data_IF_753077358161
#
_entry.id   IF_753077358161
#
_cell.length_a   1.000
_cell.length_b   1.000
_cell.length_c   1.000
_cell.angle_alpha   90.00
_cell.angle_beta   90.00
_cell.angle_gamma   90.00
#
_symmetry.space_group_name_H-M   'P 1'
#
loop_
_entity.id
_entity.type
_entity.pdbx_description
1 polymer ?
#
# COMPACT_ATOMS: atom_id res chain seq x y z
N UNK A 1 -44.04 21.01 53.78
CA UNK A 1 -42.30 21.43 53.20
C UNK A 1 -42.62 19.51 52.95
N UNK A 2 -42.51 19.93 50.81
CA UNK A 2 -42.31 19.11 50.54
C UNK A 2 -40.85 19.12 49.59
N UNK A 3 -39.99 17.90 50.40
CA UNK A 3 -38.60 17.68 49.68
C UNK A 3 -38.64 16.84 48.04
N UNK A 4 -38.56 18.04 47.45
CA UNK A 4 -38.31 17.08 45.73
C UNK A 4 -37.02 17.19 45.84
N UNK A 5 -36.44 15.64 45.63
CA UNK A 5 -34.97 15.65 45.60
C UNK A 5 -35.32 14.88 43.66
N UNK A 6 -34.12 15.76 43.60
CA UNK A 6 -33.97 15.82 41.72
C UNK A 6 -32.98 14.74 41.36
N UNK A 7 -33.20 13.49 41.08
CA UNK A 7 -31.92 12.36 40.37
C UNK A 7 -31.97 12.89 39.37
N UNK A 8 -30.73 13.61 38.92
CA UNK A 8 -29.77 13.80 38.17
C UNK A 8 -29.11 12.93 37.50
N UNK A 9 -29.52 12.05 36.21
CA UNK A 9 -29.96 11.36 35.10
C UNK A 9 -28.30 11.67 34.33
N UNK A 10 -26.79 11.07 35.00
CA UNK A 10 -25.97 11.19 33.98
C UNK A 10 -25.74 10.26 33.21
N UNK A 11 -25.97 10.45 31.81
CA UNK A 11 -25.68 10.04 30.48
C UNK A 11 -24.21 9.79 30.31
N UNK A 12 -23.72 8.86 30.89
CA UNK A 12 -22.67 8.35 30.14
C UNK A 12 -22.62 8.09 28.94
N UNK A 13 -22.11 9.24 27.61
CA UNK A 13 -22.01 9.04 26.70
C UNK A 13 -20.65 8.46 26.37
N UNK A 14 -20.69 7.29 26.14
CA UNK A 14 -20.07 6.13 25.70
C UNK A 14 -19.42 6.56 24.28
N UNK A 15 -18.80 7.45 24.10
CA UNK A 15 -17.84 7.12 23.10
C UNK A 15 -17.53 5.81 22.35
N UNK A 16 -18.27 5.44 21.58
CA UNK A 16 -18.23 4.33 20.74
C UNK A 16 -17.03 4.75 20.05
N UNK A 17 -15.46 4.37 20.45
CA UNK A 17 -14.19 4.47 19.32
C UNK A 17 -14.85 3.60 18.39
N UNK A 18 -14.98 3.17 16.67
CA UNK A 18 -14.94 2.30 16.38
C UNK A 18 -13.31 1.57 15.78
N UNK A 19 -13.45 0.52 16.72
CA UNK A 19 -12.69 0.19 16.40
C UNK A 19 -12.43 -0.56 14.83
N UNK A 20 -10.56 -1.02 14.73
CA UNK A 20 -10.66 -1.43 13.55
C UNK A 20 -11.01 -3.00 13.29
N UNK A 21 -11.93 -3.51 12.35
CA UNK A 21 -11.88 -4.46 11.73
C UNK A 21 -11.68 -4.78 10.63
N UNK A 22 -10.90 -6.20 10.22
CA UNK A 22 -10.87 -6.56 8.95
C UNK A 22 -12.10 -8.02 8.75
N UNK A 23 -12.26 -7.86 7.52
CA UNK A 23 -13.31 -9.24 7.35
C UNK A 23 -12.80 -10.34 6.66
N UNK A 24 -11.38 -10.62 6.65
CA UNK A 24 -10.76 -11.62 5.69
C UNK A 24 -11.31 -12.97 6.05
N UNK A 25 -11.00 -12.90 7.96
CA UNK A 25 -11.42 -14.58 8.15
C UNK A 25 -12.88 -15.21 8.30
N UNK A 26 -13.92 -13.86 8.47
CA UNK A 26 -15.30 -14.38 7.84
C UNK A 26 -15.02 -14.83 6.80
N UNK A 27 -14.72 -14.07 5.39
CA UNK A 27 -14.98 -14.14 4.10
C UNK A 27 -14.44 -15.52 3.58
N UNK A 28 -13.24 -16.10 4.44
CA UNK A 28 -12.17 -17.24 4.25
C UNK A 28 -13.50 -18.49 4.48
N UNK A 29 -13.78 -17.92 5.63
CA UNK A 29 -15.11 -19.21 6.31
C UNK A 29 -16.03 -19.43 5.28
N UNK A 30 -16.59 -18.42 4.93
CA UNK A 30 -17.41 -18.18 3.77
C UNK A 30 -17.49 -18.96 2.05
N UNK A 31 -16.01 -18.60 2.49
CA UNK A 31 -15.55 -19.28 0.88
C UNK A 31 -15.31 -20.96 0.87
N UNK A 32 -14.89 -21.09 1.83
CA UNK A 32 -14.48 -22.71 2.47
C UNK A 32 -15.83 -23.57 2.44
N UNK A 33 -17.37 -22.60 3.10
CA UNK A 33 -18.24 -23.43 3.33
C UNK A 33 -18.36 -23.68 1.89
N UNK A 34 -18.52 -22.93 0.90
CA UNK A 34 -18.76 -23.31 -0.36
C UNK A 34 -18.38 -23.77 -0.96
N UNK A 35 -16.84 -24.27 -0.90
CA UNK A 35 -15.34 -25.02 -0.94
C UNK A 35 -14.36 -25.61 -0.75
N UNK A 36 -15.42 -27.17 -0.33
CA UNK A 36 -15.02 -28.25 1.18
C UNK A 36 -13.21 -28.48 0.24
N UNK A 37 -13.29 -28.51 -0.91
CA UNK A 37 -11.83 -28.79 -1.58
C UNK A 37 -10.69 -28.38 -1.08
N UNK A 38 -10.82 -26.73 -1.04
CA UNK A 38 -10.24 -25.26 -0.64
C UNK A 38 -9.79 -25.59 0.67
N UNK A 39 -11.12 -26.02 1.82
CA UNK A 39 -10.28 -26.02 3.02
C UNK A 39 -9.89 -27.22 3.21
N UNK A 40 -10.04 -28.64 2.65
CA UNK A 40 -8.92 -29.32 2.57
C UNK A 40 -7.62 -29.12 2.40
N UNK A 41 -7.31 -28.60 1.57
CA UNK A 41 -5.80 -28.08 0.90
C UNK A 41 -5.21 -26.71 1.66
N UNK A 42 -5.93 -26.31 2.22
CA UNK A 42 -5.36 -24.60 3.16
C UNK A 42 -4.15 -25.04 3.62
N UNK A 43 -4.13 -26.19 4.52
CA UNK A 43 -3.07 -26.18 5.52
C UNK A 43 -1.60 -26.40 4.40
N UNK A 44 -2.22 -27.81 3.49
CA UNK A 44 -0.50 -27.65 2.46
C UNK A 44 -0.38 -26.35 2.07
N UNK A 45 -1.06 -25.38 1.32
CA UNK A 45 -1.36 -24.35 1.07
C UNK A 45 -0.23 -23.67 2.40
N UNK A 46 -0.64 -23.43 3.40
CA UNK A 46 0.14 -22.44 4.66
C UNK A 46 1.37 -23.07 4.52
N UNK A 47 1.57 -23.88 4.59
CA UNK A 47 2.85 -25.20 4.88
C UNK A 47 3.94 -24.68 3.31
N UNK A 48 3.78 -24.61 2.11
CA UNK A 48 4.00 -24.05 1.30
C UNK A 48 4.32 -22.63 1.18
N UNK A 49 3.45 -21.47 1.41
CA UNK A 49 3.64 -19.99 1.89
C UNK A 49 4.63 -20.07 2.67
N UNK A 50 4.76 -20.77 3.83
CA UNK A 50 5.86 -20.21 5.00
C UNK A 50 6.71 -21.02 4.53
N UNK A 51 6.93 -21.92 3.74
CA UNK A 51 8.49 -22.93 3.44
C UNK A 51 9.78 -21.66 2.40
N UNK A 52 10.62 -21.58 3.31
CA UNK A 52 11.90 -20.56 3.02
C UNK A 52 12.39 -21.76 1.52
N UNK A 53 12.19 -22.43 1.68
CA UNK A 53 13.02 -23.09 0.60
C UNK A 53 12.47 -22.92 -1.13
N UNK A 54 11.36 -22.31 -0.63
CA UNK A 54 10.06 -22.35 -2.03
C UNK A 54 10.34 -20.47 -3.05
N UNK A 55 10.93 -19.93 -2.39
CA UNK A 55 10.74 -18.70 -2.87
C UNK A 55 11.86 -18.18 -3.85
N UNK A 56 11.66 -18.86 -5.03
CA UNK A 56 12.35 -18.56 -6.37
C UNK A 56 12.53 -17.41 -7.11
N UNK A 57 11.47 -16.01 -6.48
CA UNK A 57 11.59 -15.16 -7.38
C UNK A 57 12.82 -14.04 -6.69
N UNK A 58 13.25 -13.31 -7.97
CA UNK A 58 14.50 -12.46 -7.39
C UNK A 58 14.21 -10.79 -7.87
N UNK A 59 14.14 -10.20 -6.85
CA UNK A 59 14.21 -8.91 -7.50
C UNK A 59 12.71 -8.33 -7.11
N UNK A 60 12.75 -6.63 -7.23
CA UNK A 60 11.28 -6.39 -6.89
C UNK A 60 10.59 -7.02 -8.42
N UNK A 61 8.93 -7.37 -7.89
CA UNK A 61 8.38 -7.44 -8.68
C UNK A 61 7.19 -6.55 -8.89
N UNK A 62 6.39 -6.43 -10.20
CA UNK A 62 5.60 -5.32 -10.03
C UNK A 62 4.42 -6.16 -10.38
N UNK A 63 2.55 -5.79 -9.49
CA UNK A 63 1.57 -5.79 -9.51
C UNK A 63 0.88 -4.65 -10.11
N UNK A 64 -0.13 -5.27 -11.32
CA UNK A 64 -0.79 -4.62 -12.05
C UNK A 64 -1.99 -4.32 -11.01
N UNK A 65 -2.89 -2.96 -10.89
CA UNK A 65 -4.03 -2.67 -10.15
C UNK A 65 -4.95 -2.02 -11.30
N UNK A 66 -5.82 -2.46 -10.94
CA UNK A 66 -7.28 -2.33 -11.09
C UNK A 66 -8.39 -1.40 -9.77
N UNK A 67 -8.88 -0.50 -10.20
CA UNK A 67 -9.44 0.47 -8.94
C UNK A 67 -10.85 0.50 -9.68
N UNK A 68 -12.07 -0.63 -8.86
CA UNK A 68 -13.40 -0.30 -9.21
C UNK A 68 -14.08 0.16 -8.24
N UNK A 69 -15.03 1.54 -8.20
CA UNK A 69 -15.40 3.22 -6.91
C UNK A 69 -16.65 2.47 -7.60
N UNK A 70 -17.32 1.84 -6.57
CA UNK A 70 -18.56 1.50 -6.18
C UNK A 70 -19.72 2.70 -5.48
N UNK A 71 -20.18 3.50 -5.96
CA UNK A 71 -20.53 4.86 -4.85
C UNK A 71 -22.22 5.31 -4.85
N UNK A 72 -22.62 5.62 -3.66
CA UNK A 72 -23.80 5.77 -3.52
C UNK A 72 -24.09 7.58 -3.81
N UNK A 73 -23.17 8.41 -3.51
CA UNK A 73 -23.00 9.38 -3.92
C UNK A 73 -21.61 9.96 -3.68
N UNK A 74 -21.70 11.66 -4.17
CA UNK A 74 -20.41 12.32 -4.22
C UNK A 74 -19.38 12.14 -3.40
N UNK A 75 -19.19 11.96 -2.23
CA UNK A 75 -18.26 12.04 -1.45
C UNK A 75 -17.88 10.43 -1.53
N UNK A 76 -18.51 9.36 -1.93
CA UNK A 76 -17.98 7.96 -2.04
C UNK A 76 -17.24 7.93 -3.72
N UNK A 77 -17.40 8.91 -4.71
CA UNK A 77 -16.74 8.85 -5.22
C UNK A 77 -15.71 9.28 -5.56
N UNK A 78 -14.88 8.47 -4.72
CA UNK A 78 -13.11 8.82 -4.28
C UNK A 78 -12.39 9.22 -5.35
N UNK A 79 -11.93 10.54 -5.37
CA UNK A 79 -11.44 11.48 -6.74
C UNK A 79 -10.06 10.31 -7.11
N UNK A 80 -9.66 10.68 -8.43
CA UNK A 80 -8.44 10.04 -8.79
C UNK A 80 -7.24 10.28 -8.65
N UNK A 81 -7.21 11.72 -7.35
CA UNK A 81 -5.88 11.90 -6.95
C UNK A 81 -6.13 11.13 -5.19
N UNK A 82 -7.17 10.75 -4.74
CA UNK A 82 -7.50 9.65 -3.77
C UNK A 82 -6.41 8.44 -4.29
N UNK A 83 -6.95 8.31 -5.29
CA UNK A 83 -6.59 6.93 -5.89
C UNK A 83 -4.82 7.09 -5.73
N UNK A 84 -4.58 7.46 -6.43
CA UNK A 84 -2.98 8.00 -7.21
C UNK A 84 -2.27 7.87 -5.66
N UNK A 85 -3.05 8.33 -4.34
CA UNK A 85 -2.15 8.27 -3.05
C UNK A 85 -2.16 7.32 -2.20
N UNK A 86 -2.98 6.46 -2.86
CA UNK A 86 -3.00 5.33 -2.13
C UNK A 86 -2.11 4.19 -2.99
N UNK A 87 -1.91 4.13 -3.92
CA UNK A 87 -0.57 3.55 -4.45
C UNK A 87 0.58 3.78 -4.55
N UNK A 88 0.48 5.46 -4.25
CA UNK A 88 1.73 5.99 -3.69
C UNK A 88 2.22 5.52 -2.05
N UNK A 89 1.68 5.23 -1.44
CA UNK A 89 1.52 4.17 0.04
C UNK A 89 1.77 2.77 -0.09
N UNK A 90 0.67 2.33 -1.06
CA UNK A 90 1.57 0.17 -1.33
C UNK A 90 2.76 0.76 -1.34
N UNK A 91 3.69 1.53 -2.36
CA UNK A 91 4.63 1.05 -3.17
C UNK A 91 5.85 1.78 -2.24
N UNK A 92 5.07 2.80 -0.72
CA UNK A 92 6.12 2.97 0.31
C UNK A 92 6.20 1.90 1.74
N UNK A 93 5.09 0.82 1.51
CA UNK A 93 4.90 0.20 2.71
C UNK A 93 5.67 -1.55 2.45
N UNK A 94 4.79 -1.50 1.18
CA UNK A 94 5.54 -2.78 0.47
C UNK A 94 7.28 -2.70 0.02
N UNK A 95 7.76 -1.40 -0.04
CA UNK A 95 9.12 -1.54 -0.47
C UNK A 95 9.95 -1.24 1.17
N UNK A 96 8.93 -0.85 2.10
CA UNK A 96 9.88 -0.51 3.39
C UNK A 96 10.74 0.80 3.12
N UNK A 97 9.71 2.18 2.66
CA UNK A 97 10.01 3.29 2.32
C UNK A 97 8.92 4.41 2.67
N UNK A 98 8.28 3.99 3.73
CA UNK A 98 7.34 4.56 4.52
C UNK A 98 8.32 5.82 5.68
N UNK A 99 8.08 6.72 5.07
CA UNK A 99 8.69 8.13 5.73
C UNK A 99 8.72 8.02 7.37
N UNK A 100 7.77 7.43 8.01
CA UNK A 100 7.64 7.56 9.25
C UNK A 100 8.21 5.94 9.85
N UNK A 101 8.86 5.13 8.91
CA UNK A 101 9.28 3.91 9.87
C UNK A 101 10.78 3.97 11.07
N UNK A 102 11.30 4.99 11.00
CA UNK A 102 11.99 5.28 12.15
C UNK A 102 11.24 6.13 13.34
N UNK A 103 10.25 6.38 13.40
CA UNK A 103 9.55 6.93 14.65
C UNK A 103 8.64 5.94 14.55
N UNK A 104 7.98 4.96 14.21
CA UNK A 104 6.55 4.34 14.65
C UNK A 104 7.51 2.63 14.70
N UNK A 105 8.51 2.70 14.06
CA UNK A 105 9.13 0.96 14.56
C UNK A 105 10.55 1.04 15.53
N UNK A 106 10.23 0.63 16.60
CA UNK A 106 10.75 0.65 18.11
C UNK A 106 12.62 -0.13 17.07
N UNK A 107 13.53 0.29 18.04
CA UNK A 107 15.09 -0.04 17.40
C UNK A 107 14.79 -1.96 17.54
N UNK A 108 14.31 -2.44 18.73
CA UNK A 108 14.08 -3.78 19.19
C UNK A 108 13.50 -4.95 17.47
N UNK A 109 12.95 -3.92 16.80
CA UNK A 109 11.62 -4.43 15.92
C UNK A 109 12.29 -4.33 14.49
N UNK A 110 13.42 -3.15 14.38
CA UNK A 110 13.66 -2.89 12.96
C UNK A 110 14.88 -4.15 12.55
N UNK A 111 15.38 -4.42 13.15
CA UNK A 111 16.21 -5.92 12.28
C UNK A 111 15.14 -6.86 11.93
N UNK A 112 14.32 -7.01 12.10
CA UNK A 112 12.88 -8.13 11.77
C UNK A 112 12.38 -7.20 10.43
N UNK A 113 12.34 -5.91 10.35
CA UNK A 113 11.67 -5.13 9.23
C UNK A 113 11.97 -5.44 7.70
N UNK A 114 11.22 -6.02 6.74
CA UNK A 114 11.76 -6.13 5.22
C UNK A 114 10.94 -5.23 4.29
N UNK A 115 11.64 -5.12 3.68
CA UNK A 115 11.61 -4.94 2.75
C UNK A 115 10.66 -6.23 1.34
N UNK A 116 9.50 -5.55 1.36
CA UNK A 116 8.88 -6.76 0.20
C UNK A 116 9.02 -7.05 -0.82
N UNK A 117 9.84 -6.28 -1.87
CA UNK A 117 10.13 -6.24 -3.04
C UNK A 117 9.08 -5.93 -4.32
N UNK A 118 7.93 -5.66 -3.58
CA UNK A 118 6.60 -5.76 -4.63
C UNK A 118 6.26 -3.80 -4.46
N UNK A 119 6.29 -3.85 -6.14
CA UNK A 119 5.42 -2.37 -6.43
C UNK A 119 3.80 -2.71 -7.24
N UNK A 120 3.32 -1.55 -7.03
CA UNK A 120 1.83 -1.68 -7.16
C UNK A 120 2.07 -0.38 -8.68
N UNK A 121 1.20 -0.72 -9.72
CA UNK A 121 1.10 0.31 -10.73
C UNK A 121 -0.48 0.18 -10.87
N UNK A 122 -1.15 1.23 -11.22
CA UNK A 122 -1.94 1.68 -12.26
C UNK A 122 -1.81 0.29 -13.54
N UNK A 123 -3.13 0.01 -14.02
CA UNK A 123 -3.40 -0.70 -15.19
C UNK A 123 -3.24 0.34 -16.38
N UNK A 124 -2.55 0.46 -17.18
CA UNK A 124 -2.39 1.36 -18.52
C UNK A 124 -3.27 -0.01 -19.97
N UNK A 125 -3.64 -0.98 -19.61
CA UNK A 125 -4.19 -1.86 -20.49
C UNK A 125 -5.48 -2.56 -19.74
N UNK A 126 -6.71 -2.20 -20.27
CA UNK A 126 -8.13 -2.98 -19.87
C UNK A 126 -7.99 -4.58 -20.52
N UNK A 127 -8.54 -5.51 -20.26
CA UNK A 127 -8.68 -6.49 -20.26
C UNK A 127 -8.34 -6.84 -22.05
N UNK A 128 -9.28 -6.66 -22.74
CA UNK A 128 -9.53 -6.66 -24.23
C UNK A 128 -7.60 -5.50 -25.06
N UNK A 129 -7.14 -5.07 -23.84
CA UNK A 129 -5.92 -4.70 -24.91
C UNK A 129 -6.04 -3.05 -24.76
N UNK A 130 -7.06 -2.41 -24.80
CA UNK A 130 -7.09 -1.14 -24.93
C UNK A 130 -6.34 -0.16 -23.90
N UNK A 131 -5.91 0.99 -24.14
CA UNK A 131 -5.47 2.06 -23.41
C UNK A 131 -6.99 2.64 -22.28
N UNK A 132 -6.49 2.14 -20.96
CA UNK A 132 -6.96 2.38 -19.51
C UNK A 132 -6.38 3.49 -18.32
N UNK A 133 -6.81 4.21 -17.67
CA UNK A 133 -6.47 4.34 -16.90
C UNK A 133 -6.11 3.82 -14.94
N UNK A 134 -6.70 2.57 -15.59
CA UNK A 134 -7.09 1.33 -14.54
C UNK A 134 -8.15 1.21 -13.44
N UNK A 135 -8.75 2.64 -13.98
CA UNK A 135 -10.35 3.09 -12.80
C UNK A 135 -11.41 2.86 -13.55
N UNK A 136 -12.28 2.41 -12.84
CA UNK A 136 -13.79 2.06 -13.65
C UNK A 136 -14.76 2.76 -12.14
N UNK A 137 -15.61 3.11 -12.64
CA UNK A 137 -16.66 3.91 -11.62
C UNK A 137 -18.05 2.95 -11.96
N UNK A 138 -19.11 3.23 -10.72
CA UNK A 138 -20.70 3.15 -11.26
C UNK A 138 -21.13 3.03 -9.83
N UNK A 139 -22.60 3.99 -10.27
CA UNK A 139 -23.26 4.14 -8.99
C UNK A 139 -24.06 3.28 -8.73
N UNK A 140 -24.15 3.02 -7.29
CA UNK A 140 -25.13 1.82 -6.83
C UNK A 140 -26.02 2.16 -6.25
N UNK A 141 -26.98 1.54 -6.03
CA UNK A 141 -28.25 1.93 -4.86
C UNK A 141 -28.09 1.53 -3.47
N UNK A 142 -28.45 2.14 -2.34
CA UNK A 142 -28.09 2.22 -1.13
C UNK A 142 -28.60 1.40 -0.49
N UNK A 143 -28.91 0.43 -0.74
CA UNK A 143 -28.98 -1.40 -0.18
C UNK A 143 -27.87 -2.22 -0.59
N UNK A 144 -26.93 -1.18 -1.35
CA UNK A 144 -26.22 -2.36 -2.41
C UNK A 144 -24.93 -3.26 -1.20
N UNK A 145 -24.79 -4.33 -1.53
CA UNK A 145 -24.11 -5.66 -0.72
C UNK A 145 -22.82 -5.86 -1.03
N UNK A 146 -22.04 -4.99 -0.17
CA UNK A 146 -20.80 -4.62 -0.93
C UNK A 146 -19.88 -5.76 0.03
N UNK A 147 -20.56 -6.68 0.56
CA UNK A 147 -20.07 -8.01 0.98
C UNK A 147 -20.36 -9.11 -0.60
N UNK A 148 -21.22 -9.30 -1.03
CA UNK A 148 -21.32 -10.24 -1.54
C UNK A 148 -21.36 -10.12 -3.25
N UNK A 149 -21.75 -8.39 -3.75
CA UNK A 149 -22.42 -8.06 -5.31
C UNK A 149 -21.47 -7.36 -5.85
N UNK A 150 -20.26 -6.92 -5.11
CA UNK A 150 -19.15 -5.90 -5.65
C UNK A 150 -18.71 -6.70 -6.88
N UNK A 151 -18.31 -7.72 -6.86
CA UNK A 151 -17.56 -8.51 -7.76
C UNK A 151 -18.90 -8.77 -9.05
N UNK A 152 -20.00 -8.76 -9.04
CA UNK A 152 -20.92 -9.34 -10.01
C UNK A 152 -21.58 -8.28 -11.02
N UNK A 153 -22.76 -8.55 -11.85
CA UNK A 153 -22.99 -7.35 -12.86
C UNK A 153 -23.65 -6.29 -12.04
N UNK A 154 -24.35 -6.64 -10.80
CA UNK A 154 -24.71 -5.82 -10.01
C UNK A 154 -23.81 -4.41 -9.64
N UNK A 155 -22.44 -4.94 -9.17
CA UNK A 155 -21.53 -4.13 -8.84
C UNK A 155 -20.67 -4.12 -10.42
N UNK A 156 -19.38 -3.88 -9.86
CA UNK A 156 -18.29 -3.89 -11.22
C UNK A 156 -17.31 -5.28 -11.16
N UNK A 157 -18.01 -6.06 -12.36
CA UNK A 157 -16.91 -7.45 -12.62
C UNK A 157 -15.40 -7.22 -12.18
N UNK A 158 -14.45 -8.09 -12.00
CA UNK A 158 -13.55 -8.07 -11.84
C UNK A 158 -12.78 -8.11 -12.96
N UNK A 159 -11.52 -7.64 -13.24
CA UNK A 159 -10.93 -7.78 -14.66
C UNK A 159 -10.21 -8.99 -14.38
N UNK A 160 -9.74 -9.70 -15.42
CA UNK A 160 -9.17 -10.93 -15.18
C UNK A 160 -8.06 -11.18 -13.77
N UNK A 161 -8.54 -11.91 -13.06
CA UNK A 161 -7.71 -12.05 -11.96
C UNK A 161 -6.64 -12.36 -11.85
N UNK A 162 -6.44 -13.24 -12.92
CA UNK A 162 -5.03 -14.13 -12.92
C UNK A 162 -3.74 -12.74 -13.67
N UNK A 163 -4.24 -11.53 -13.87
CA UNK A 163 -3.38 -10.40 -14.58
C UNK A 163 -3.46 -9.32 -13.66
N UNK A 164 -4.36 -8.96 -12.93
CA UNK A 164 -4.84 -7.89 -12.22
C UNK A 164 -5.23 -7.91 -10.55
N UNK A 165 -4.58 -7.17 -10.15
CA UNK A 165 -4.81 -6.87 -8.23
C UNK A 165 -6.00 -6.20 -8.49
N UNK A 166 -7.68 -6.70 -8.05
CA UNK A 166 -8.99 -5.96 -8.52
C UNK A 166 -9.08 -5.39 -6.72
N UNK A 167 -9.10 -4.30 -6.90
CA UNK A 167 -9.36 -3.39 -5.88
C UNK A 167 -10.66 -2.50 -5.89
N UNK A 168 -11.93 -3.18 -5.71
CA UNK A 168 -12.86 -2.60 -4.94
C UNK A 168 -13.08 -1.08 -3.94
N UNK A 169 -13.26 0.38 -4.32
CA UNK A 169 -13.72 0.92 -2.95
C UNK A 169 -15.36 1.46 -2.84
N UNK A 170 -15.80 1.38 -1.61
CA UNK A 170 -17.13 1.89 -1.46
C UNK A 170 -17.76 1.55 0.12
N UNK A 171 -18.23 0.94 0.60
CA UNK A 171 -18.71 1.06 1.86
C UNK A 171 -18.82 -0.75 2.39
N UNK A 172 -17.88 -1.18 2.65
CA UNK A 172 -18.11 -2.67 3.24
C UNK A 172 -18.67 -2.77 5.08
N UNK A 173 -20.23 -2.95 4.74
CA UNK A 173 -20.43 -3.06 6.80
C UNK A 173 -19.75 -3.66 7.31
N UNK A 174 -20.05 -3.12 8.33
CA UNK A 174 -19.29 -3.74 9.61
C UNK A 174 -17.66 -3.81 9.80
N UNK A 175 -17.12 -3.21 8.57
CA UNK A 175 -15.26 -3.57 8.70
C UNK A 175 -14.77 -2.49 8.13
N UNK A 176 -13.52 -2.20 8.13
CA UNK A 176 -12.64 -1.73 6.82
C UNK A 176 -12.33 -1.75 5.63
N UNK A 177 -12.25 -2.90 5.45
CA UNK A 177 -12.14 -3.62 4.03
C UNK A 177 -12.03 -5.61 4.39
N UNK A 178 -11.60 -5.90 3.28
CA UNK A 178 -11.56 -7.64 3.37
C UNK A 178 -10.79 -7.68 2.66
N UNK A 179 -10.09 -8.57 2.38
CA UNK A 179 -9.36 -9.58 1.02
C UNK A 179 -9.69 -11.18 0.67
N UNK A 180 -9.74 -11.34 -0.87
CA UNK A 180 -9.33 -12.48 -0.71
C UNK A 180 -8.34 -13.35 -0.73
N UNK A 181 -8.19 -14.08 0.02
CA UNK A 181 -6.94 -15.14 0.59
C UNK A 181 -6.05 -15.88 -0.71
N UNK A 182 -5.31 -16.37 -1.22
CA UNK A 182 -4.50 -17.36 -2.12
C UNK A 182 -5.59 -18.45 -2.34
N UNK A 183 -6.31 -18.79 -1.16
CA UNK A 183 -7.14 -19.96 -1.62
C UNK A 183 -8.23 -19.94 -2.75
N UNK A 184 -8.25 -18.82 -3.06
CA UNK A 184 -9.42 -17.93 -3.94
C UNK A 184 -8.96 -17.52 -5.12
N UNK A 185 -7.67 -17.57 -5.40
CA UNK A 185 -7.01 -17.52 -6.37
C UNK A 185 -7.41 -17.69 -7.76
N UNK A 186 -7.60 -16.27 -8.36
CA UNK A 186 -7.89 -16.69 -9.88
C UNK A 186 -9.90 -16.82 -10.21
N UNK A 187 -10.55 -16.62 -9.18
CA UNK A 187 -12.05 -16.81 -8.61
C UNK A 187 -12.61 -15.35 -9.40
N UNK A 188 -13.63 -15.54 -9.36
CA UNK A 188 -14.30 -13.98 -9.80
C UNK A 188 -14.19 -12.87 -8.92
N UNK A 189 -14.92 -13.71 -7.49
CA UNK A 189 -14.29 -12.66 -6.22
C UNK A 189 -13.12 -11.92 -5.95
N UNK A 190 -11.49 -12.46 -6.34
CA UNK A 190 -10.31 -12.45 -6.60
C UNK A 190 -9.99 -11.17 -6.24
N UNK A 191 -9.54 -10.33 -5.10
CA UNK A 191 -9.38 -9.14 -4.51
C UNK A 191 -9.32 -8.81 -3.39
N UNK A 192 -9.88 -7.36 -3.65
CA UNK A 192 -10.20 -6.93 -2.11
C UNK A 192 -11.29 -5.44 -1.70
N UNK A 193 -12.27 -5.38 -0.90
CA UNK A 193 -12.89 -4.45 -0.81
C UNK A 193 -12.64 -3.91 0.19
N UNK A 194 -12.40 -2.39 0.04
CA UNK A 194 -11.98 -0.99 1.21
C UNK A 194 -12.95 -0.16 0.78
N UNK A 195 -13.18 0.67 2.41
CA UNK A 195 -13.84 1.49 2.60
C UNK A 195 -13.33 2.73 2.31
N UNK A 196 -14.10 3.62 1.41
CA UNK A 196 -13.45 4.88 0.87
C UNK A 196 -12.78 5.93 1.88
N UNK A 197 -13.55 6.30 3.13
CA UNK A 197 -13.18 6.75 4.18
C UNK A 197 -11.37 6.14 4.71
N UNK A 198 -11.48 5.18 4.00
CA UNK A 198 -9.78 4.43 4.55
C UNK A 198 -8.98 3.93 3.61
N UNK A 199 -9.04 4.89 2.49
CA UNK A 199 -8.07 4.41 1.26
C UNK A 199 -7.77 5.63 0.59
N UNK A 200 -6.25 5.29 0.49
CA UNK A 200 -5.90 6.70 0.45
C UNK A 200 -5.33 7.44 1.72
N UNK A 201 -4.89 8.75 1.52
CA UNK A 201 -4.48 9.91 2.63
C UNK A 201 -5.13 11.44 1.96
N UNK A 202 -5.98 11.58 1.08
CA UNK A 202 -6.44 12.47 0.86
C UNK A 202 -7.90 12.34 0.30
N UNK A 203 -9.24 13.33 0.13
CA UNK A 203 -9.97 13.16 -0.11
C UNK A 203 -10.79 13.32 1.65
N UNK A 204 -11.77 11.94 1.10
CA UNK A 204 -12.65 11.64 2.01
C UNK A 204 -12.57 10.68 3.19
N UNK A 205 -11.21 10.66 3.56
CA UNK A 205 -10.55 9.47 4.30
C UNK A 205 -11.06 10.43 5.61
N UNK A 206 -10.94 9.00 6.88
CA UNK A 206 -11.32 9.40 8.20
C UNK A 206 -9.73 9.83 8.84
N UNK A 207 -9.80 10.67 10.37
CA UNK A 207 -8.93 10.93 11.14
C UNK A 207 -8.26 9.82 11.72
N UNK A 208 -8.54 8.61 11.71
CA UNK A 208 -7.41 7.68 12.33
C UNK A 208 -6.82 6.75 11.13
N UNK A 209 -7.98 5.97 10.32
CA UNK A 209 -7.04 5.27 9.32
C UNK A 209 -7.18 5.83 8.09
N UNK A 210 -6.05 7.30 8.02
CA UNK A 210 -5.81 7.99 6.92
C UNK A 210 -4.53 8.17 6.23
N UNK A 211 -3.79 7.10 6.61
CA UNK A 211 -2.70 6.65 5.65
C UNK A 211 -2.38 5.62 4.75
N UNK A 212 -3.77 4.96 4.39
CA UNK A 212 -4.44 4.46 3.20
C UNK A 212 -3.70 2.80 3.90
N UNK A 213 -3.09 2.77 4.97
CA UNK A 213 -2.80 1.22 5.58
C UNK A 213 -3.60 0.45 5.98
N UNK A 214 -5.11 0.66 5.78
CA UNK A 214 -6.36 -0.56 5.79
C UNK A 214 -5.45 -1.40 4.30
N UNK A 215 -5.39 -1.00 3.14
CA UNK A 215 -5.23 -1.58 1.74
C UNK A 215 -4.30 -2.38 1.99
N UNK A 216 -2.41 -1.73 2.68
CA UNK A 216 -1.65 -2.49 2.76
C UNK A 216 -1.68 -3.44 3.83
N UNK A 217 -2.90 -4.03 4.54
CA UNK A 217 -3.00 -4.91 5.42
C UNK A 217 -3.62 -5.79 4.66
N UNK A 218 -5.27 -5.30 4.18
CA UNK A 218 -5.67 -6.23 2.96
C UNK A 218 -4.72 -6.70 1.87
N UNK A 219 -4.09 -6.20 0.89
CA UNK A 219 -3.38 -6.73 0.56
C UNK A 219 -1.84 -8.33 0.87
N UNK A 220 -1.75 -7.89 2.31
CA UNK A 220 -0.91 -8.83 3.13
C UNK A 220 -1.80 -10.12 2.96
N UNK A 221 -3.25 -10.00 3.16
CA UNK A 221 -4.09 -11.26 3.25
C UNK A 221 -4.20 -11.71 1.69
N UNK A 222 -4.30 -10.84 0.69
CA UNK A 222 -4.38 -10.96 -0.52
C UNK A 222 -3.12 -12.24 -0.92
N UNK A 223 -2.09 -11.68 -0.12
CA UNK A 223 -0.95 -12.39 -0.53
C UNK A 223 -0.75 -13.52 0.31
N UNK A 224 -1.29 -13.90 1.41
CA UNK A 224 -1.52 -15.30 2.08
C UNK A 224 -1.24 -15.15 4.10
N UNK A 225 -1.02 -13.39 4.59
CA UNK A 225 -0.65 -13.28 5.77
C UNK A 225 -1.65 -13.49 6.35
N UNK A 226 -1.74 -14.00 7.60
CA UNK A 226 -2.44 -13.91 8.37
C UNK A 226 -2.17 -12.83 9.55
N UNK A 227 -3.32 -12.50 10.47
CA UNK A 227 -3.31 -11.88 11.59
C UNK A 227 -1.96 -12.12 12.24
N UNK A 228 -1.39 -11.42 12.80
CA UNK A 228 -0.32 -11.79 14.38
C UNK A 228 -0.62 -12.49 15.05
N UNK A 229 -2.08 -12.32 15.65
CA UNK A 229 -2.27 -13.35 16.16
C UNK A 229 -2.88 -14.43 15.86
N UNK A 230 -2.83 -14.78 14.37
CA UNK A 230 -2.88 -16.43 14.41
C UNK A 230 -4.83 -16.37 13.69
N UNK A 231 -5.31 -17.39 13.40
CA UNK A 231 -6.93 -17.93 13.15
C UNK A 231 -7.50 -17.39 14.12
N UNK A 232 -7.29 -17.87 15.12
CA UNK A 232 -7.67 -18.01 16.91
C UNK A 232 -7.27 -17.31 17.84
N UNK A 233 -7.52 -15.82 17.64
CA UNK A 233 -7.23 -15.32 18.97
C UNK A 233 -7.55 -15.37 20.29
N UNK A 234 -8.07 -16.63 20.76
CA UNK A 234 -8.48 -17.08 22.09
C UNK A 234 -7.61 -17.87 23.15
N UNK A 235 -6.00 -18.70 21.59
CA UNK A 235 -5.41 -19.65 21.75
C UNK A 235 -3.88 -19.08 21.62
N UNK A 236 -2.85 -19.46 23.15
CA UNK A 236 -1.35 -19.15 22.75
C UNK A 236 -1.41 -20.54 22.43
N UNK A 237 0.21 -21.31 21.01
CA UNK A 237 0.60 -21.87 21.38
C UNK A 237 0.40 -23.10 20.37
N UNK A 238 -0.35 -23.08 20.08
CA UNK A 238 -0.54 -23.81 18.68
C UNK A 238 -0.09 -23.43 17.31
N UNK A 239 0.18 -24.86 16.19
CA UNK A 239 0.73 -24.04 15.25
C UNK A 239 -0.65 -23.62 14.57
N UNK A 240 -1.75 -23.89 14.46
CA UNK A 240 -2.48 -23.52 14.10
C UNK A 240 -3.00 -22.16 14.23
N UNK A 241 -2.76 -21.63 15.06
CA UNK A 241 -3.06 -20.33 15.77
C UNK A 241 -1.92 -19.56 15.65
N UNK A 242 -1.22 -19.88 14.78
CA UNK A 242 0.36 -18.92 14.57
C UNK A 242 -0.16 -18.56 13.10
N UNK A 243 0.58 -17.32 12.87
CA UNK A 243 0.88 -16.36 11.67
C UNK A 243 1.83 -17.09 10.66
N UNK A 244 2.15 -17.96 11.17
CA UNK A 244 3.07 -18.81 9.89
C UNK A 244 4.26 -18.50 10.49
N UNK A 245 4.68 -17.38 11.20
CA UNK A 245 6.32 -16.43 11.28
C UNK A 245 6.59 -16.61 12.42
N UNK A 246 8.16 -17.01 12.55
CA UNK A 246 8.69 -17.08 13.44
C UNK A 246 9.40 -15.69 14.24
N UNK A 247 9.60 -14.59 13.36
CA UNK A 247 9.89 -13.37 13.79
C UNK A 247 8.88 -12.37 14.28
N UNK A 248 7.81 -12.98 14.24
CA UNK A 248 6.46 -12.19 14.92
C UNK A 248 6.37 -12.81 16.56
N UNK A 249 6.18 -11.98 17.56
CA UNK A 249 6.05 -12.74 18.63
C UNK A 249 4.95 -12.91 18.75
N UNK A 250 4.49 -14.30 19.18
CA UNK A 250 2.71 -15.13 19.27
C UNK A 250 2.33 -14.02 20.50
N UNK A 251 1.00 -13.82 19.79
CA UNK A 251 0.24 -13.25 19.99
C UNK A 251 -1.60 -13.72 20.34
N UNK A 252 -2.69 -13.74 21.20
CA UNK A 252 -3.33 -14.07 21.18
C UNK A 252 -4.95 -13.32 21.11
N UNK A 253 -4.67 -12.11 20.47
CA UNK A 253 -5.58 -11.10 20.54
C UNK A 253 -4.87 -9.87 19.54
N UNK A 254 -5.40 -9.19 18.84
CA UNK A 254 -5.06 -7.71 18.14
C UNK A 254 -5.05 -6.41 18.61
N UNK A 255 -4.03 -5.67 19.02
CA UNK A 255 -4.05 -4.51 19.45
C UNK A 255 -4.79 -3.21 18.54
N UNK A 256 -5.33 -2.60 19.34
CA UNK A 256 -6.02 -1.53 19.07
C UNK A 256 -5.67 0.16 19.12
N UNK A 257 -5.65 1.08 18.54
CA UNK A 257 -5.12 2.39 18.81
C UNK A 257 -4.09 2.73 19.37
N UNK A 258 -3.19 3.47 19.91
CA UNK A 258 -1.93 3.59 19.88
C UNK A 258 -1.62 3.01 21.29
N UNK A 259 -0.90 2.06 21.14
CA UNK A 259 -0.38 0.84 22.35
C UNK A 259 1.34 1.53 22.83
N UNK A 260 1.42 1.81 23.81
CA UNK A 260 2.63 2.10 23.86
C UNK A 260 3.75 1.11 24.28
N UNK A 261 5.24 1.48 23.70
CA UNK A 261 5.89 0.16 23.37
C UNK A 261 6.85 0.27 24.66
N UNK A 262 7.22 -0.61 25.46
CA UNK A 262 6.89 -2.44 24.70
C UNK A 262 5.52 -2.94 25.84
N UNK A 263 4.63 -3.64 24.72
CA UNK A 263 3.30 -3.98 25.22
C UNK A 263 3.29 -5.49 25.27
N UNK A 264 3.17 -6.17 26.37
CA UNK A 264 2.64 -7.69 27.04
C UNK A 264 1.15 -7.89 27.10
N UNK A 265 0.34 -6.96 26.49
CA UNK A 265 -0.84 -7.05 26.87
C UNK A 265 -1.74 -8.31 25.87
N UNK A 266 -1.37 -8.37 25.53
CA UNK A 266 -1.72 -9.75 24.25
C UNK A 266 -0.65 -10.66 23.96
N UNK A 267 1.07 -10.98 24.54
CA UNK A 267 1.80 -11.86 23.87
C UNK A 267 1.65 -13.09 24.86
N UNK A 268 1.90 -13.96 24.23
CA UNK A 268 1.73 -15.82 25.09
C UNK A 268 3.09 -15.59 25.96
N UNK A 269 4.34 -14.96 25.36
CA UNK A 269 5.01 -14.95 26.71
C UNK A 269 5.77 -13.81 27.05
N UNK A 270 5.52 -13.30 27.86
CA UNK A 270 6.35 -11.74 28.13
C UNK A 270 7.57 -12.02 28.18
N UNK A 271 8.20 -10.56 27.18
CA UNK A 271 9.55 -10.69 26.56
C UNK A 271 9.86 -9.04 27.25
N UNK A 272 10.61 -8.97 26.62
CA UNK A 272 11.41 -7.29 27.14
C UNK A 272 10.98 -6.47 25.81
N UNK A 273 10.52 -7.15 24.81
CA UNK A 273 10.45 -6.29 24.05
C UNK A 273 8.74 -6.18 23.26
N UNK A 274 7.98 -7.26 23.65
CA UNK A 274 6.28 -7.40 23.66
C UNK A 274 6.07 -7.56 22.26
N UNK A 275 4.87 -7.27 22.23
CA UNK A 275 4.22 -7.69 20.84
C UNK A 275 4.65 -6.65 19.76
N UNK A 276 4.71 -7.58 18.33
CA UNK A 276 5.13 -6.70 17.10
C UNK A 276 3.65 -5.66 16.73
N UNK A 277 3.05 -4.93 17.62
CA UNK A 277 1.38 -4.09 17.43
C UNK A 277 1.32 -3.05 16.23
N UNK A 278 3.02 -2.89 15.58
CA UNK A 278 3.34 -2.15 14.56
C UNK A 278 3.31 -2.43 13.59
N UNK A 279 3.03 -3.84 13.42
CA UNK A 279 3.05 -4.77 11.99
C UNK A 279 1.90 -4.18 11.08
N UNK A 280 1.76 -4.10 9.88
CA UNK A 280 0.56 -4.18 9.27
C UNK A 280 -0.18 -5.00 9.68
N UNK A 281 -0.19 -5.83 9.67
CA UNK A 281 -1.03 -7.59 9.83
C UNK A 281 -1.65 -7.45 11.20
N UNK A 282 -1.55 -5.94 11.93
CA UNK A 282 -2.33 -5.46 13.39
C UNK A 282 -3.73 -4.97 13.15
N UNK A 283 -4.34 -4.51 14.28
CA UNK A 283 -5.27 -3.67 14.49
C UNK A 283 -5.02 -2.27 14.78
N UNK A 284 -3.92 -1.97 15.10
CA UNK A 284 -3.95 -0.74 15.86
C UNK A 284 -3.67 0.62 14.55
N UNK A 285 -4.10 1.67 14.99
CA UNK A 285 -4.41 3.32 14.11
C UNK A 285 -3.01 3.15 13.02
N UNK A 286 -3.89 3.52 11.82
CA UNK A 286 -2.64 3.24 10.97
C UNK A 286 -1.40 4.12 11.16
N UNK A 287 -1.33 5.51 11.89
CA UNK A 287 -0.21 6.59 12.28
C UNK A 287 0.92 5.35 13.55
N UNK A 288 0.20 4.16 13.71
CA UNK A 288 1.61 3.32 14.28
C UNK A 288 1.71 2.05 14.05
N UNK A 289 1.22 1.83 12.71
CA UNK A 289 1.54 1.06 11.91
C UNK A 289 2.94 1.47 10.76
N UNK A 290 3.93 0.03 10.48
CA UNK A 290 5.38 0.78 10.19
C UNK A 290 5.92 -0.51 9.15
N UNK A 291 5.26 -1.85 9.61
CA UNK A 291 6.73 -2.63 8.88
C UNK A 291 5.51 -3.84 9.04
N UNK A 292 6.50 -4.68 7.88
CA UNK A 292 6.45 -6.14 7.25
C UNK A 292 7.68 -6.83 8.31
N UNK A 293 7.15 -8.39 8.42
CA UNK A 293 8.62 -8.99 8.91
C UNK A 293 9.47 -9.93 7.94
N UNK A 294 10.40 -10.01 8.20
CA UNK A 294 11.28 -10.74 7.20
C UNK A 294 10.26 -12.52 6.77
N UNK A 295 9.66 -13.20 7.54
CA UNK A 295 9.37 -14.29 7.33
C UNK A 295 7.95 -14.25 6.71
N UNK A 296 6.88 -12.77 7.05
CA UNK A 296 5.82 -12.55 6.36
C UNK A 296 6.37 -12.46 4.76
N UNK A 297 7.73 -11.60 4.16
CA UNK A 297 8.38 -11.49 2.94
C UNK A 297 8.49 -12.95 2.72
N UNK A 298 8.87 -13.84 3.29
CA UNK A 298 8.65 -15.48 2.16
C UNK A 298 7.25 -15.71 2.28
N UNK A 299 6.04 -15.27 2.69
CA UNK A 299 5.45 -15.88 2.71
C UNK A 299 4.27 -15.15 1.15
N UNK A 300 4.45 -13.74 1.73
CA UNK A 300 4.56 -13.33 0.11
C UNK A 300 4.99 -13.51 -1.40
N UNK A 301 6.61 -13.64 -1.16
CA UNK A 301 7.07 -13.90 -2.01
C UNK A 301 6.50 -15.50 -2.45
N UNK A 302 6.46 -16.58 -1.81
CA UNK A 302 6.25 -17.73 -2.18
C UNK A 302 4.75 -17.69 -2.67
N UNK A 303 3.69 -16.59 -2.18
CA UNK A 303 2.22 -16.76 -3.12
C UNK A 303 2.71 -16.30 -4.23
N UNK A 304 3.71 -14.83 -4.78
CA UNK A 304 3.45 -14.07 -5.96
C UNK A 304 3.77 -15.22 -6.95
N UNK A 305 5.07 -16.31 -6.16
CA UNK A 305 5.92 -17.63 -7.42
C UNK A 305 5.00 -18.34 -6.96
N UNK A 306 3.63 -18.76 -6.75
CA UNK A 306 3.13 -19.86 -6.66
C UNK A 306 1.72 -19.71 -6.80
N UNK A 307 0.41 -19.91 -6.40
CA UNK A 307 -1.02 -19.42 -6.48
C UNK A 307 -1.39 -18.01 -7.39
N UNK A 308 0.08 -17.50 -7.12
CA UNK A 308 -0.46 -16.05 -8.13
C UNK A 308 0.37 -15.77 -9.05
N UNK A 309 1.37 -16.58 -9.09
CA UNK A 309 2.45 -16.42 -10.49
C UNK A 309 1.64 -15.79 -11.63
N UNK A 310 0.60 -16.27 -11.97
CA UNK A 310 -0.09 -15.30 -13.46
C UNK A 310 0.04 -14.06 -13.36
N UNK A 311 -0.06 -13.47 -12.05
CA UNK A 311 0.29 -12.44 -12.16
C UNK A 311 1.49 -11.60 -13.00
N UNK A 312 2.86 -12.50 -12.44
CA UNK A 312 3.93 -11.90 -13.48
C UNK A 312 4.39 -12.21 -14.63
N UNK A 313 3.22 -12.52 -15.57
CA UNK A 313 2.97 -12.52 -16.56
C UNK A 313 2.28 -11.19 -17.05
N UNK A 314 1.81 -10.62 -16.61
CA UNK A 314 0.58 -9.16 -16.79
C UNK A 314 1.85 -8.26 -17.14
N UNK A 315 1.81 -7.73 -18.58
CA UNK A 315 2.23 -6.64 -19.22
C UNK A 315 1.40 -5.73 -19.73
N UNK A 316 0.60 -5.57 -18.76
CA UNK A 316 -0.39 -4.20 -18.31
C UNK A 316 -0.35 -2.87 -17.55
N UNK A 317 1.20 -3.30 -16.86
CA UNK A 317 1.50 -1.97 -16.65
C UNK A 317 2.50 -1.11 -17.34
N UNK A 318 2.72 0.01 -17.68
CA UNK A 318 3.73 0.35 -18.09
C UNK A 318 4.25 0.61 -17.21
N UNK A 319 5.41 -0.95 -17.30
CA UNK A 319 6.53 -0.79 -16.12
C UNK A 319 7.60 0.34 -16.40
N UNK A 320 7.84 1.59 -16.05
CA UNK A 320 8.76 2.59 -15.65
C UNK A 320 9.86 1.34 -14.90
N UNK A 321 10.24 0.62 -16.27
CA UNK A 321 11.41 -0.35 -15.57
C UNK A 321 12.35 0.24 -14.71
N UNK A 322 12.63 -0.69 -13.65
CA UNK A 322 13.66 -0.12 -12.16
C UNK A 322 15.24 0.46 -13.39
N UNK A 323 15.19 -0.17 -14.20
CA UNK A 323 16.24 0.57 -14.72
C UNK A 323 15.96 2.28 -15.77
N UNK A 324 14.67 2.75 -15.57
CA UNK A 324 14.13 4.04 -15.64
C UNK A 324 13.95 4.81 -14.63
N UNK A 325 13.80 4.52 -13.77
CA UNK A 325 13.63 5.39 -12.25
C UNK A 325 15.12 5.21 -11.55
N UNK A 326 15.75 4.39 -11.93
CA UNK A 326 18.10 4.22 -12.30
C UNK A 326 18.06 5.32 -12.82
N UNK A 327 17.79 5.31 -14.03
CA UNK A 327 17.96 6.39 -15.04
C UNK A 327 18.02 8.10 -15.06
N UNK A 328 16.40 7.50 -14.14
CA UNK A 328 15.79 9.41 -13.79
C UNK A 328 16.75 9.97 -12.52
N UNK A 329 17.03 8.47 -11.60
CA UNK A 329 18.10 9.35 -10.46
C UNK A 329 19.25 9.59 -10.58
N UNK A 330 19.75 8.71 -11.59
CA UNK A 330 21.11 8.98 -12.28
C UNK A 330 21.44 10.62 -12.82
N UNK A 331 20.33 11.15 -13.52
CA UNK A 331 20.45 12.54 -13.91
C UNK A 331 20.19 13.49 -12.79
N UNK A 332 21.73 14.25 -13.17
CA UNK A 332 22.22 15.05 -12.06
C UNK A 332 22.91 16.56 -12.57
N UNK A 333 22.71 17.82 -11.72
CA UNK A 333 23.79 18.92 -12.17
C UNK A 333 24.98 19.04 -12.14
N UNK A 334 25.77 19.26 -12.66
CA UNK A 334 27.35 19.94 -12.27
C UNK A 334 28.01 20.86 -12.69
N UNK A 335 28.77 21.49 -11.81
CA UNK A 335 29.06 21.56 -10.53
C UNK A 335 27.83 22.11 -9.87
N UNK A 336 28.19 22.04 -8.58
CA UNK A 336 27.07 22.29 -7.83
C UNK A 336 27.23 22.65 -6.65
N UNK A 337 27.99 23.63 -5.76
CA UNK A 337 27.71 25.22 -6.19
C UNK A 337 28.75 25.35 -7.48
N UNK A 338 27.68 26.74 -8.20
CA UNK A 338 28.52 26.77 -9.58
C UNK A 338 28.96 28.43 -9.58
N UNK A 339 29.69 28.76 -10.94
CA UNK A 339 29.95 30.51 -10.79
C UNK A 339 29.71 30.71 -12.14
N UNK A 340 30.07 30.03 -13.21
CA UNK A 340 29.74 30.32 -14.68
C UNK A 340 28.46 29.47 -15.22
N UNK A 341 28.62 28.14 -15.05
CA UNK A 341 27.78 27.42 -16.12
C UNK A 341 27.66 26.24 -14.81
N UNK A 342 26.15 25.02 -15.55
CA UNK A 342 25.94 24.01 -15.58
C UNK A 342 26.19 23.21 -16.44
N UNK A 343 26.09 21.91 -16.33
CA UNK A 343 26.24 20.59 -17.31
C UNK A 343 25.07 19.97 -16.58
N UNK A 344 24.28 19.05 -17.39
CA UNK A 344 23.81 17.74 -17.07
C UNK A 344 24.61 16.13 -17.19
N UNK A 345 24.54 15.47 -16.68
CA UNK A 345 24.73 13.94 -16.14
C UNK A 345 23.67 13.61 -16.51
N UNK A 346 23.55 12.54 -17.82
CA UNK A 346 22.57 11.98 -17.96
C UNK A 346 22.63 10.73 -18.34
N UNK A 347 23.65 9.88 -17.92
CA UNK A 347 24.34 8.59 -18.25
C UNK A 347 23.75 7.31 -19.40
N UNK A 348 22.37 7.28 -18.87
CA UNK A 348 21.98 6.45 -19.29
C UNK A 348 19.96 6.84 -20.43
N UNK A 349 20.44 8.65 -20.10
CA UNK A 349 19.23 9.15 -20.98
C UNK A 349 19.37 9.98 -22.01
N UNK A 350 19.20 10.64 -22.63
CA UNK A 350 18.92 11.60 -23.61
C UNK A 350 18.42 12.96 -23.12
N UNK A 351 18.83 13.59 -22.08
CA UNK A 351 17.86 14.54 -22.16
C UNK A 351 18.14 16.06 -23.24
N UNK A 352 17.27 16.70 -23.26
CA UNK A 352 17.43 17.71 -24.56
C UNK A 352 16.91 18.70 -24.41
N UNK A 353 16.29 19.10 -23.43
CA UNK A 353 15.97 20.42 -22.80
C UNK A 353 15.90 20.46 -21.62
N UNK A 354 16.38 21.70 -21.11
CA UNK A 354 16.00 22.31 -19.33
C UNK A 354 15.51 23.64 -19.56
N UNK A 355 14.45 23.87 -18.59
CA UNK A 355 14.14 25.06 -18.04
C UNK A 355 14.54 25.57 -16.50
N UNK A 356 15.18 26.40 -16.21
CA UNK A 356 16.10 27.17 -15.22
C UNK A 356 14.77 27.96 -14.78
N UNK A 357 14.38 28.08 -13.31
CA UNK A 357 13.70 28.75 -12.52
C UNK A 357 14.41 29.55 -11.43
N UNK A 358 14.11 30.73 -10.94
CA UNK A 358 14.99 31.61 -9.87
C UNK A 358 13.93 30.55 -8.48
N UNK A 359 14.24 31.16 -7.18
CA UNK A 359 13.83 30.69 -5.85
C UNK A 359 11.68 31.32 -5.98
N UNK A 360 11.53 32.50 -6.84
CA UNK A 360 10.24 32.30 -6.94
C UNK A 360 9.60 31.95 -7.68
N UNK A 361 10.12 31.18 -8.16
CA UNK A 361 9.33 29.97 -9.93
C UNK A 361 9.33 30.77 -10.46
N UNK A 362 9.73 32.24 -11.21
CA UNK A 362 10.32 32.54 -12.57
C UNK A 362 11.17 32.19 -13.56
N UNK A 363 10.72 31.80 -14.62
CA UNK A 363 11.36 31.21 -15.66
C UNK A 363 12.34 32.31 -16.00
N UNK A 364 13.56 31.43 -15.94
CA UNK A 364 14.93 32.49 -16.24
C UNK A 364 15.79 32.29 -17.23
N UNK A 365 15.39 30.96 -17.91
CA UNK A 365 16.18 30.83 -18.42
C UNK A 365 15.69 29.13 -19.47
N UNK A 366 15.84 28.82 -20.50
CA UNK A 366 15.38 27.98 -21.60
C UNK A 366 16.47 27.52 -22.26
N UNK A 367 16.93 26.28 -22.29
CA UNK A 367 17.87 25.93 -22.61
C UNK A 367 18.09 24.44 -23.47
N UNK A 368 18.86 24.17 -24.52
CA UNK A 368 18.71 22.65 -25.19
C UNK A 368 20.06 22.28 -25.20
N UNK A 369 20.34 20.82 -24.67
CA UNK A 369 21.30 20.29 -24.32
C UNK A 369 21.16 19.03 -25.91
N UNK A 370 22.46 19.04 -26.20
CA UNK A 370 22.65 18.38 -27.19
C UNK A 370 23.41 16.99 -26.61
N UNK A 371 24.72 17.07 -25.95
CA UNK A 371 25.57 16.29 -25.16
C UNK A 371 25.64 16.90 -23.72
N UNK A 372 25.85 15.95 -23.09
CA UNK A 372 26.48 16.03 -21.63
C UNK A 372 27.57 16.73 -21.27
N UNK A 373 28.08 17.30 -22.50
CA UNK A 373 29.27 18.27 -22.25
C UNK A 373 28.77 19.33 -22.30
N UNK A 374 27.44 19.48 -22.88
CA UNK A 374 26.78 20.83 -22.97
C UNK A 374 26.74 21.80 -21.91
N UNK A 375 27.54 23.16 -22.08
CA UNK A 375 27.62 24.25 -20.60
C UNK A 375 26.71 25.41 -21.02
N UNK A 376 25.72 25.16 -20.09
CA UNK A 376 24.71 26.14 -20.14
C UNK A 376 25.52 27.31 -19.34
N UNK A 377 25.38 28.38 -20.14
CA UNK A 377 26.36 29.70 -19.47
C UNK A 377 25.20 30.18 -18.52
N UNK A 378 25.36 30.45 -17.29
CA UNK A 378 24.60 31.28 -16.61
C UNK A 378 25.71 32.91 -15.73
N UNK A 379 26.38 33.33 -16.14
CA UNK A 379 27.50 34.45 -15.50
C UNK A 379 26.42 35.55 -14.82
N UNK A 380 25.25 35.46 -15.74
CA UNK A 380 24.74 36.71 -15.54
C UNK A 380 23.48 36.57 -14.19
N UNK A 381 23.18 35.37 -13.66
CA UNK A 381 22.53 35.04 -12.74
C UNK A 381 23.00 35.84 -11.47
N UNK A 382 22.14 35.98 -10.74
CA UNK A 382 22.84 36.35 -9.21
C UNK A 382 22.68 35.32 -7.99
N UNK A 383 23.36 35.92 -7.26
CA UNK A 383 23.68 34.33 -6.41
C UNK A 383 22.68 34.04 -5.80
N UNK A 384 22.40 32.98 -5.97
CA UNK A 384 21.02 32.14 -4.88
C UNK A 384 20.90 30.92 -5.51
N UNK A 385 19.35 30.30 -4.88
CA UNK A 385 19.19 29.11 -5.12
C UNK A 385 18.29 28.70 -6.57
N UNK A 386 18.50 28.28 -7.41
CA UNK A 386 17.54 27.81 -8.90
C UNK A 386 17.00 26.09 -8.67
N UNK A 387 16.27 26.21 -9.22
CA UNK A 387 15.11 24.88 -9.83
C UNK A 387 15.13 24.91 -11.43
N UNK A 388 15.56 23.84 -11.99
CA UNK A 388 15.84 22.84 -13.29
C UNK A 388 14.91 22.15 -13.32
N UNK A 389 14.21 22.37 -14.32
CA UNK A 389 13.67 20.96 -14.94
C UNK A 389 14.23 20.50 -16.26
N UNK A 390 14.04 19.35 -16.27
CA UNK A 390 14.91 18.21 -17.26
C UNK A 390 13.64 17.77 -18.30
N UNK A 391 14.10 18.27 -19.33
CA UNK A 391 12.92 16.99 -20.20
C UNK A 391 13.20 16.37 -21.60
N UNK A 392 12.83 15.38 -21.94
CA UNK A 392 13.46 13.97 -22.82
C UNK A 392 11.83 14.65 -24.03
N UNK A 393 12.61 14.68 -25.42
CA UNK A 393 11.30 14.81 -25.99
C UNK A 393 9.92 15.54 -25.53
N UNK A 394 10.49 16.80 -25.25
CA UNK A 394 9.16 17.41 -24.53
C UNK A 394 8.39 17.04 -23.44
N UNK A 395 8.95 15.63 -22.86
CA UNK A 395 8.65 14.91 -21.55
C UNK A 395 9.25 15.37 -20.36
N UNK A 396 8.69 15.75 -19.07
CA UNK A 396 8.94 16.29 -17.88
C UNK A 396 10.10 14.43 -17.72
N UNK A 397 11.16 14.83 -16.61
CA UNK A 397 11.88 14.20 -16.70
C UNK A 397 12.27 13.81 -15.07
N UNK A 398 12.76 15.08 -14.55
CA UNK A 398 12.91 15.07 -13.31
C UNK A 398 12.95 17.04 -12.44
N UNK A 399 12.86 17.32 -11.96
CA UNK A 399 13.55 18.35 -11.21
C UNK A 399 14.43 18.53 -10.60
N UNK A 400 15.90 19.89 -10.57
CA UNK A 400 16.65 19.45 -9.97
C UNK A 400 17.27 20.73 -9.29
N UNK A 401 18.12 21.00 -8.30
CA UNK A 401 18.48 22.20 -7.80
C UNK A 401 19.55 22.13 -7.80
N UNK A 402 20.31 23.86 -8.10
CA UNK A 402 21.81 23.96 -8.05
C UNK A 402 21.14 25.60 -7.30
N UNK A 403 22.88 25.89 -6.95
CA UNK A 403 23.24 27.30 -6.12
C UNK A 403 24.20 27.38 -7.07
N UNK A 404 24.08 29.28 -7.23
CA UNK A 404 25.00 29.90 -8.01
C UNK A 404 25.54 30.59 -6.47
N UNK A 405 26.81 30.67 -7.24
CA UNK A 405 27.76 31.58 -6.32
C UNK A 405 28.15 32.53 -6.80
#
# INVERSE_FOLDING_TARGET
MKNFLFFGALMLASTISAQRTCGFDKKRQEYFAKNPQAAAKHVDLQNYLSNKNNATIQGVVTIPVVVHVLYRNATENVSDAQIASQITVLNQDYRKLNADFNTVVPDAFKPYASDMEVVFCMATKDPNGNPTTGVERKAVPSNFDYTNQYFTSAGLAAWDTTKYLNIWVGVPEGVLGFATGPDSAGQPEDGLVIGYYCFGTTGAVNNINNKGRTATHEIGHYFGLNHIWGEDDSLCGTPENSDGCNDTPATNNAYYGAPLFPSNQHTCTNTAIGAMFMNYMDYVDDGVMGMFSNDQKTIVRNSISGPRASLLNSNTCTTLSVSEAEKINAVNIFPNPTTQYISIAAPQMKINEMEIFNAEGRLVKRAFVKNETDKIDIKDFSAGVYYVRVYKDKQFVKSLKFIKK
#
